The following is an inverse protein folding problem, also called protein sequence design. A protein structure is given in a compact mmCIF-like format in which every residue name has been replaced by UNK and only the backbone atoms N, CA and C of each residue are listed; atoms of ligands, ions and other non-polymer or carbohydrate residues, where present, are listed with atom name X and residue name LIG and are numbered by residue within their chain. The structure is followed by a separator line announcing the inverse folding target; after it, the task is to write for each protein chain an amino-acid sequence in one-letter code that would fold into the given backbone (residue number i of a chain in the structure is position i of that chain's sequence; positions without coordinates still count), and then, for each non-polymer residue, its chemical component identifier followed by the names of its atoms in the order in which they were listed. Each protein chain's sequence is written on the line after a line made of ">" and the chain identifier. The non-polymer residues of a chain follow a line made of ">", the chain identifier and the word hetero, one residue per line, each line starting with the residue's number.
data_IF_085134889627
#
_entry.id   IF_085134889627
#
_cell.length_a   1.000
_cell.length_b   1.000
_cell.length_c   1.000
_cell.angle_alpha   90.00
_cell.angle_beta   90.00
_cell.angle_gamma   90.00
#
_symmetry.space_group_name_H-M   'P 1'
#
loop_
_entity.id
_entity.type
_entity.pdbx_description
1 polymer ?
#
# COMPACT_ATOMS: atom_id res chain seq x y z
N UNK A 1 24.81 -16.71 -13.84
CA UNK A 1 23.84 -17.19 -12.05
C UNK A 1 22.64 -16.16 -12.44
N UNK A 2 21.59 -17.22 -12.07
CA UNK A 2 20.29 -16.37 -12.27
C UNK A 2 19.79 -16.18 -11.22
N UNK A 3 19.44 -15.08 -10.86
CA UNK A 3 19.15 -14.39 -9.37
C UNK A 3 17.78 -15.32 -8.57
N UNK A 4 18.03 -15.80 -7.68
CA UNK A 4 16.89 -16.65 -7.33
C UNK A 4 15.61 -15.91 -7.28
N UNK A 5 14.31 -16.11 -7.26
CA UNK A 5 12.79 -15.24 -7.05
C UNK A 5 12.98 -14.87 -5.93
N UNK A 6 12.61 -13.81 -5.95
CA UNK A 6 12.35 -13.16 -4.28
C UNK A 6 11.14 -14.34 -3.46
N UNK A 7 11.18 -14.01 -2.62
CA UNK A 7 10.19 -14.73 -1.47
C UNK A 7 8.93 -14.48 -1.81
N UNK A 8 7.75 -15.00 -1.70
CA UNK A 8 6.57 -14.78 -1.53
C UNK A 8 6.14 -13.55 -0.43
N UNK A 9 5.50 -12.76 -0.02
CA UNK A 9 5.51 -12.03 0.58
C UNK A 9 4.37 -13.36 2.00
N UNK A 10 4.95 -13.24 3.22
CA UNK A 10 3.76 -14.22 4.14
C UNK A 10 3.82 -12.97 5.28
N UNK A 11 2.64 -13.34 5.63
CA UNK A 11 2.11 -12.52 6.86
C UNK A 11 1.91 -13.39 8.27
N UNK A 12 2.93 -12.77 9.48
CA UNK A 12 2.73 -13.73 10.59
C UNK A 12 1.43 -14.05 10.63
N UNK A 13 1.41 -15.52 11.47
CA UNK A 13 0.28 -16.54 11.69
C UNK A 13 -0.11 -15.30 13.15
N UNK A 14 1.06 -14.60 13.97
CA UNK A 14 0.60 -14.42 15.00
C UNK A 14 0.58 -12.41 15.38
N UNK A 15 -0.21 -12.20 14.28
CA UNK A 15 -0.23 -10.78 14.00
C UNK A 15 -1.65 -10.33 14.62
N UNK A 16 -1.62 -9.08 15.72
CA UNK A 16 -2.20 -8.73 16.02
C UNK A 16 -2.99 -7.71 15.24
N UNK A 17 -4.92 -8.02 15.15
CA UNK A 17 -5.62 -6.91 13.97
C UNK A 17 -4.63 -5.56 14.03
N UNK A 18 -4.73 -4.96 14.96
CA UNK A 18 -3.61 -3.50 15.42
C UNK A 18 -2.27 -3.27 14.15
N UNK A 19 -1.57 -4.86 14.48
CA UNK A 19 -0.26 -4.99 13.94
C UNK A 19 -0.71 -5.03 12.76
N UNK A 20 -1.11 -5.85 12.18
CA UNK A 20 -2.05 -6.50 10.56
C UNK A 20 -2.57 -4.78 9.81
N UNK A 21 -2.72 -3.97 10.98
CA UNK A 21 -3.87 -2.70 10.06
C UNK A 21 -2.32 -1.61 9.95
N UNK A 22 -1.36 -2.14 11.20
CA UNK A 22 -0.58 -0.68 10.59
C UNK A 22 0.74 -1.21 9.89
N UNK A 23 0.77 -2.82 9.65
CA UNK A 23 1.54 -3.07 8.59
C UNK A 23 0.89 -2.63 7.04
N UNK A 24 -0.28 -2.99 7.22
CA UNK A 24 -1.26 -2.58 5.71
C UNK A 24 -1.16 -0.95 5.44
N UNK A 25 -1.22 -0.03 6.47
CA UNK A 25 -0.99 1.36 6.21
C UNK A 25 0.67 1.88 5.73
N UNK A 26 1.85 0.79 6.29
CA UNK A 26 2.63 1.20 6.02
C UNK A 26 2.75 0.40 4.54
N UNK A 27 2.47 -0.24 3.67
CA UNK A 27 2.26 -1.02 2.93
C UNK A 27 1.80 -0.10 1.65
N UNK A 28 0.52 0.48 1.73
CA UNK A 28 -0.39 1.04 1.10
C UNK A 28 0.61 2.78 1.21
N UNK A 29 1.22 3.31 2.12
CA UNK A 29 2.41 4.39 1.90
C UNK A 29 2.94 4.32 1.08
N UNK A 30 4.30 2.75 1.26
CA UNK A 30 5.26 2.10 0.32
C UNK A 30 4.33 2.24 -1.28
N UNK A 31 3.24 1.63 -1.57
CA UNK A 31 2.66 1.92 -2.63
C UNK A 31 2.31 3.12 -3.13
N UNK A 32 1.88 4.04 -2.46
CA UNK A 32 1.61 5.51 -3.12
C UNK A 32 2.55 6.34 -3.15
N UNK A 33 4.16 5.79 -2.83
CA UNK A 33 5.34 6.59 -3.05
C UNK A 33 6.21 6.01 -4.19
N UNK A 34 5.56 4.94 -4.39
CA UNK A 34 6.39 4.02 -5.56
C UNK A 34 5.80 4.20 -7.04
N UNK A 35 4.22 4.67 -6.79
CA UNK A 35 3.03 4.81 -7.76
C UNK A 35 3.53 6.64 -8.07
N UNK A 36 4.11 7.24 -6.97
CA UNK A 36 4.38 8.40 -7.07
C UNK A 36 5.69 8.88 -7.88
N UNK A 37 6.94 8.19 -7.69
CA UNK A 37 8.12 8.00 -8.57
C UNK A 37 7.95 7.63 -9.15
N UNK A 38 6.90 6.35 -10.13
CA UNK A 38 6.67 5.83 -11.25
C UNK A 38 6.18 6.91 -12.21
N UNK A 39 5.20 7.33 -11.88
CA UNK A 39 4.95 8.94 -12.33
C UNK A 39 5.68 9.56 -13.05
N UNK A 40 6.74 10.11 -12.24
CA UNK A 40 7.52 11.10 -12.30
C UNK A 40 8.53 10.75 -13.27
N UNK A 41 8.50 9.43 -13.84
CA UNK A 41 9.55 8.68 -14.65
C UNK A 41 8.77 8.42 -16.01
N UNK A 42 7.44 8.56 -16.24
CA UNK A 42 6.13 8.43 -17.07
C UNK A 42 5.69 9.56 -17.97
N UNK A 43 5.16 9.43 -18.99
CA UNK A 43 4.72 10.05 -19.80
C UNK A 43 3.22 9.91 -20.43
N UNK A 44 2.54 10.69 -20.51
CA UNK A 44 1.21 10.48 -21.13
C UNK A 44 -0.01 9.64 -20.39
N UNK A 45 -0.63 8.64 -21.46
CA UNK A 45 -1.42 7.88 -20.44
C UNK A 45 -0.82 7.03 -19.36
N UNK A 46 0.13 6.35 -19.43
CA UNK A 46 1.25 5.78 -18.40
C UNK A 46 1.08 6.64 -17.22
N UNK A 47 1.49 8.33 -17.43
CA UNK A 47 1.73 9.05 -16.28
C UNK A 47 0.44 9.22 -15.52
N UNK A 48 -0.53 9.31 -16.05
CA UNK A 48 -2.26 9.40 -15.81
C UNK A 48 -2.66 7.89 -14.76
N UNK A 49 -2.28 6.67 -15.33
CA UNK A 49 -2.47 5.98 -14.70
C UNK A 49 -1.97 5.47 -13.44
N UNK A 50 -0.28 5.66 -13.06
CA UNK A 50 0.37 5.87 -12.18
C UNK A 50 -0.28 7.03 -11.19
N UNK A 51 -0.78 8.39 -11.45
CA UNK A 51 -1.38 9.43 -11.31
C UNK A 51 -2.82 8.61 -10.00
N UNK A 52 -3.73 7.61 -10.70
CA UNK A 52 -4.85 7.01 -10.82
C UNK A 52 -4.41 5.67 -9.47
N UNK A 53 -3.24 5.09 -9.76
CA UNK A 53 -2.57 4.39 -8.73
C UNK A 53 -2.33 5.15 -7.39
N UNK A 54 -1.69 5.53 -7.20
CA UNK A 54 -1.72 6.86 -5.90
C UNK A 54 -3.32 7.16 -5.24
N UNK A 55 -3.81 7.79 -6.35
CA UNK A 55 -5.09 8.07 -4.97
C UNK A 55 -5.60 7.13 -5.13
N UNK A 56 -5.91 5.74 -5.21
CA UNK A 56 -6.62 4.30 -5.77
C UNK A 56 -6.01 4.09 -3.99
N UNK A 57 -4.68 4.47 -4.00
CA UNK A 57 -3.79 3.63 -2.89
C UNK A 57 -4.09 4.32 -1.51
N UNK A 58 -4.00 6.28 -1.70
CA UNK A 58 -4.15 7.08 -0.69
C UNK A 58 -6.11 6.69 -0.40
N UNK A 59 -6.86 6.45 -0.84
CA UNK A 59 -8.36 6.16 -0.47
C UNK A 59 -8.02 5.18 0.63
N UNK A 60 -7.50 4.30 0.12
CA UNK A 60 -7.89 2.90 0.89
C UNK A 60 -6.86 2.48 2.16
N UNK A 61 -5.99 3.82 1.93
CA UNK A 61 -5.19 4.03 3.44
C UNK A 61 -5.95 4.80 4.39
N UNK A 62 -7.05 5.60 3.65
CA UNK A 62 -7.58 6.98 4.37
C UNK A 62 -9.61 5.68 4.74
N UNK A 63 -9.26 5.01 4.23
CA UNK A 63 -10.36 4.05 4.65
C UNK A 63 -9.90 2.86 5.66
N UNK A 64 -8.29 2.51 5.61
CA UNK A 64 -8.36 1.52 6.64
C UNK A 64 -7.46 2.30 8.06
N UNK A 65 -7.39 3.39 8.09
CA UNK A 65 -7.28 4.61 8.88
C UNK A 65 -8.75 4.82 9.91
N UNK A 66 -9.87 4.94 8.95
CA UNK A 66 -11.29 4.91 9.52
C UNK A 66 -11.66 3.54 10.24
N UNK A 67 -11.23 2.38 9.51
CA UNK A 67 -11.67 1.65 9.78
C UNK A 67 -11.13 1.03 11.45
N UNK A 68 -9.90 1.48 11.44
CA UNK A 68 -9.04 1.28 12.98
C UNK A 68 -9.60 2.01 13.87
N UNK A 69 -10.43 3.71 13.87
CA UNK A 69 -10.47 4.30 14.71
C UNK A 69 -12.23 3.92 14.95
N UNK A 70 -12.71 3.15 14.16
CA UNK A 70 -14.46 2.56 14.50
C UNK A 70 -14.10 1.33 15.42
N UNK A 71 -13.00 0.65 15.46
CA UNK A 71 -13.04 0.07 16.15
C UNK A 71 -12.19 0.30 17.93
N UNK A 72 -11.76 1.96 17.83
CA UNK A 72 -11.26 2.04 19.28
C UNK A 72 -12.37 2.76 20.29
N UNK A 73 -13.68 3.07 18.93
CA UNK A 73 -14.48 3.95 19.57
C UNK A 73 -15.63 2.86 20.09
N UNK A 74 -15.67 1.19 19.92
CA UNK A 74 -16.63 0.72 20.05
C UNK A 74 -15.93 0.04 21.29
#
# INVERSE_FOLDING_TARGET
>A
MQPAAPPSFTVHHDLSFEDALAQICDLLRCAAATAAATRQALSGDEQHMAGATEHLVNQAKTLADRALECLHAA
#
